data_IF_331916333323
#
_entry.id   IF_331916333323
#
_cell.length_a   1.000
_cell.length_b   1.000
_cell.length_c   1.000
_cell.angle_alpha   90.00
_cell.angle_beta   90.00
_cell.angle_gamma   90.00
#
_symmetry.space_group_name_H-M   'P 1'
#
loop_
_entity.id
_entity.type
_entity.pdbx_description
1 polymer ?
#
# COMPACT_ATOMS: atom_id res chain seq x y z
N UNK A 1 -21.38 19.74 -17.97
CA UNK A 1 -20.74 18.27 -17.86
C UNK A 1 -20.90 17.91 -16.86
N UNK A 2 -22.19 16.97 -16.64
CA UNK A 2 -22.43 16.46 -15.33
C UNK A 2 -21.05 15.61 -14.85
N UNK A 3 -20.77 15.88 -13.70
CA UNK A 3 -19.59 14.82 -13.57
C UNK A 3 -19.66 13.46 -13.58
N UNK A 4 -19.42 12.86 -14.01
CA UNK A 4 -19.04 10.80 -14.12
C UNK A 4 -19.25 10.68 -12.97
N UNK A 5 -20.27 10.51 -12.15
CA UNK A 5 -20.41 10.01 -10.81
C UNK A 5 -19.58 8.64 -10.56
N UNK A 6 -18.95 8.65 -9.85
CA UNK A 6 -17.41 7.65 -9.16
C UNK A 6 -18.35 6.31 -9.43
N UNK A 7 -17.66 5.76 -10.21
CA UNK A 7 -18.00 4.32 -10.69
C UNK A 7 -17.91 3.42 -9.86
N UNK A 8 -17.15 3.70 -8.74
CA UNK A 8 -16.66 3.07 -7.58
C UNK A 8 -17.08 4.41 -6.45
N UNK A 9 -17.20 3.40 -5.06
CA UNK A 9 -17.13 4.40 -3.81
C UNK A 9 -15.47 4.40 -3.53
N UNK A 10 -15.31 5.46 -2.88
CA UNK A 10 -14.11 6.07 -2.49
C UNK A 10 -13.48 5.19 -1.48
N UNK A 11 -14.33 4.60 -0.55
CA UNK A 11 -13.46 3.47 0.36
C UNK A 11 -13.06 1.91 -0.67
N UNK A 12 -13.69 1.59 -1.81
CA UNK A 12 -13.43 0.72 -2.48
C UNK A 12 -12.40 1.46 -3.38
N UNK A 13 -12.11 2.22 -3.93
CA UNK A 13 -11.29 2.98 -4.75
C UNK A 13 -9.78 3.50 -3.86
N UNK A 14 -9.89 3.77 -3.00
CA UNK A 14 -8.33 3.78 -2.10
C UNK A 14 -8.34 2.66 -1.87
N UNK A 15 -8.42 2.04 -1.62
CA UNK A 15 -8.06 -0.01 -1.48
C UNK A 15 -6.99 -0.22 -2.82
N UNK A 16 -8.11 -0.41 -3.80
CA UNK A 16 -7.50 -0.58 -5.46
C UNK A 16 -6.55 -0.02 -5.83
N UNK A 17 -6.70 1.49 -5.32
CA UNK A 17 -5.15 2.45 -6.06
C UNK A 17 -4.19 1.80 -4.40
N UNK A 18 -4.11 1.56 -3.56
CA UNK A 18 -3.22 1.10 -2.91
C UNK A 18 -2.46 0.09 -2.94
N UNK A 19 -3.44 -0.89 -3.50
CA UNK A 19 -2.81 -2.31 -4.26
C UNK A 19 -2.13 -2.36 -5.24
N UNK A 20 -2.55 -0.99 -6.85
CA UNK A 20 -1.83 -1.14 -7.24
C UNK A 20 -0.62 -0.36 -7.20
N UNK A 21 -0.08 0.70 -6.19
CA UNK A 21 1.02 1.11 -5.96
C UNK A 21 1.88 0.39 -5.09
N UNK A 22 1.06 -0.61 -4.43
CA UNK A 22 2.03 -1.70 -4.13
C UNK A 22 2.37 -2.90 -4.99
N UNK A 23 1.61 -3.00 -6.23
CA UNK A 23 2.24 -3.37 -7.64
C UNK A 23 3.39 -3.07 -8.07
N UNK A 24 3.63 -1.76 -7.70
CA UNK A 24 4.58 -1.15 -8.50
C UNK A 24 5.49 -0.86 -8.01
N UNK A 25 5.49 -1.14 -6.30
CA UNK A 25 6.35 -0.72 -5.23
C UNK A 25 7.23 -2.20 -5.44
N UNK A 26 6.55 -3.01 -5.84
CA UNK A 26 7.26 -4.23 -5.58
C UNK A 26 8.12 -5.04 -7.00
N UNK A 27 7.77 -4.12 -8.43
CA UNK A 27 8.38 -4.00 -9.08
C UNK A 27 9.81 -3.28 -9.14
N UNK A 28 9.70 -1.75 -8.67
CA UNK A 28 10.86 -1.07 -7.90
C UNK A 28 11.61 -2.00 -6.83
N UNK A 29 11.31 -2.75 -6.33
CA UNK A 29 12.12 -3.63 -5.40
C UNK A 29 12.96 -4.61 -6.48
N UNK A 30 12.41 -5.28 -7.26
CA UNK A 30 13.23 -5.75 -8.06
C UNK A 30 14.69 -5.69 -8.65
N UNK A 31 15.03 -4.57 -8.98
CA UNK A 31 15.98 -3.63 -9.73
C UNK A 31 16.88 -2.61 -8.75
N UNK A 32 18.40 -2.78 -8.50
CA UNK A 32 18.82 -1.70 -8.52
C UNK A 32 19.03 -0.55 -8.82
N UNK A 33 18.73 -0.46 -10.61
CA UNK A 33 18.86 0.71 -10.71
C UNK A 33 17.89 0.95 -12.16
N UNK A 34 17.05 1.98 -11.68
CA UNK A 34 16.26 2.52 -12.85
C UNK A 34 16.12 3.83 -13.44
N UNK A 35 15.97 4.19 -15.22
CA UNK A 35 16.21 5.01 -15.61
C UNK A 35 14.93 6.18 -15.23
N UNK A 36 15.04 7.36 -15.35
CA UNK A 36 14.12 8.16 -14.73
C UNK A 36 14.14 9.58 -15.92
N UNK A 37 12.83 9.62 -16.77
CA UNK A 37 12.87 9.76 -17.84
C UNK A 37 11.86 11.12 -17.53
N UNK A 38 12.10 12.23 -17.69
CA UNK A 38 10.71 13.74 -18.23
C UNK A 38 9.95 13.73 -19.00
N UNK A 39 10.58 13.29 -20.24
CA UNK A 39 10.16 12.90 -21.79
C UNK A 39 10.94 11.94 -22.32
N UNK A 40 11.11 11.81 -23.88
CA UNK A 40 11.48 10.54 -24.28
C UNK A 40 12.92 10.70 -23.96
N UNK A 41 13.75 11.69 -23.41
CA UNK A 41 14.83 11.80 -22.75
C UNK A 41 15.13 11.27 -21.85
N UNK A 42 16.33 9.88 -21.17
CA UNK A 42 16.98 9.18 -20.29
C UNK A 42 17.18 10.24 -19.30
N UNK A 43 16.73 11.39 -18.44
CA UNK A 43 17.82 12.43 -17.92
C UNK A 43 18.26 11.97 -16.03
N UNK A 44 17.99 11.34 -15.92
CA UNK A 44 18.07 10.26 -14.74
C UNK A 44 18.40 9.22 -14.28
N UNK A 45 19.22 8.66 -13.32
CA UNK A 45 19.27 7.49 -12.68
C UNK A 45 18.53 6.91 -11.39
N UNK A 46 17.93 6.61 -11.04
CA UNK A 46 17.55 5.86 -9.45
C UNK A 46 18.39 4.71 -9.22
N UNK A 47 18.70 5.02 -7.97
CA UNK A 47 19.10 3.97 -7.55
C UNK A 47 18.59 3.72 -6.23
N UNK A 48 18.05 2.48 -6.04
CA UNK A 48 17.53 2.02 -5.03
C UNK A 48 17.84 1.46 -3.79
N UNK A 49 19.04 1.19 -3.52
CA UNK A 49 19.63 1.14 -2.24
C UNK A 49 19.88 2.22 -1.11
N UNK A 50 20.61 3.53 -1.91
CA UNK A 50 20.52 4.78 -1.02
C UNK A 50 19.52 5.16 -1.62
N UNK A 51 18.52 5.71 -2.45
CA UNK A 51 17.64 5.87 -2.98
C UNK A 51 17.83 6.96 -3.56
N UNK A 52 19.01 7.72 -3.75
CA UNK A 52 19.80 8.61 -4.52
C UNK A 52 19.06 8.61 -6.40
N UNK A 53 18.93 9.74 -6.82
CA UNK A 53 18.91 9.98 -8.10
C UNK A 53 20.10 10.31 -8.86
N UNK A 54 20.67 10.02 -9.68
CA UNK A 54 21.98 10.40 -10.21
C UNK A 54 21.51 11.65 -11.94
N UNK A 55 22.38 12.11 -11.98
CA UNK A 55 22.62 13.04 -13.12
C UNK A 55 22.92 11.70 -14.35
N UNK A 56 22.02 11.07 -15.48
CA UNK A 56 22.26 10.46 -16.39
C UNK A 56 23.09 10.93 -17.40
N UNK A 57 23.38 11.97 -17.28
CA UNK A 57 24.24 12.41 -18.88
C UNK A 57 25.45 13.69 -17.80
N UNK A 58 26.08 13.39 -17.49
CA UNK A 58 27.03 13.81 -16.83
C UNK A 58 28.00 14.80 -18.14
N UNK A 59 28.43 15.95 -17.95
CA UNK A 59 29.78 16.47 -18.96
C UNK A 59 30.86 15.98 -18.51
N UNK A 60 31.36 15.31 -19.56
CA UNK A 60 32.67 14.88 -19.79
C UNK A 60 33.58 15.49 -20.31
N UNK A 61 33.77 16.37 -20.95
CA UNK A 61 34.77 17.33 -21.82
C UNK A 61 35.36 18.78 -20.25
N UNK A 62 34.99 18.79 -19.76
CA UNK A 62 34.77 19.86 -18.38
C UNK A 62 35.87 19.04 -16.95
N UNK A 63 36.70 19.44 -16.59
CA UNK A 63 36.94 19.18 -15.07
C UNK A 63 37.15 20.56 -14.21
N UNK A 64 36.60 19.92 -13.04
CA UNK A 64 36.83 21.21 -12.28
C UNK A 64 37.18 20.33 -10.73
N UNK A 65 37.66 21.90 -9.90
CA UNK A 65 37.80 21.79 -8.27
C UNK A 65 36.90 21.76 -7.90
N UNK A 66 36.79 21.23 -6.70
CA UNK A 66 35.53 20.43 -6.00
C UNK A 66 34.97 22.03 -5.31
N UNK A 67 35.23 23.11 -5.07
CA UNK A 67 34.98 24.25 -4.99
C UNK A 67 33.51 24.46 -6.02
N UNK A 68 34.25 24.35 -7.69
CA UNK A 68 33.54 24.79 -8.81
C UNK A 68 32.46 23.71 -9.26
N UNK A 69 33.05 22.86 -9.20
CA UNK A 69 32.20 21.54 -8.83
C UNK A 69 30.71 21.18 -8.25
N UNK A 70 31.18 22.07 -6.97
CA UNK A 70 29.93 21.94 -6.56
C UNK A 70 28.56 23.23 -6.97
N UNK A 71 29.34 24.31 -7.05
CA UNK A 71 28.62 25.15 -7.93
C UNK A 71 27.79 24.76 -9.29
N UNK A 72 28.54 23.71 -10.28
CA UNK A 72 28.10 23.37 -11.19
C UNK A 72 27.21 22.54 -11.11
N UNK A 73 27.29 21.69 -9.50
CA UNK A 73 26.39 20.43 -9.44
C UNK A 73 24.86 21.53 -8.96
N UNK A 74 24.97 22.23 -8.17
CA UNK A 74 23.85 23.58 -7.51
C UNK A 74 23.30 23.73 -8.80
N UNK A 75 23.29 24.08 -9.90
CA UNK A 75 23.16 24.71 -10.87
C UNK A 75 22.24 23.88 -11.80
N UNK A 76 22.87 22.53 -12.15
CA UNK A 76 21.52 21.47 -12.49
C UNK A 76 20.33 21.65 -12.17
N UNK A 77 19.29 21.71 -13.55
CA UNK A 77 18.22 21.61 -13.37
C UNK A 77 17.55 20.46 -13.80
N UNK A 78 18.67 18.90 -13.84
CA UNK A 78 17.88 18.16 -14.85
C UNK A 78 16.98 17.52 -13.77
N UNK A 79 15.67 16.82 -14.78
CA UNK A 79 14.37 16.30 -14.31
C UNK A 79 13.23 17.50 -13.80
N UNK A 80 14.10 19.01 -13.98
CA UNK A 80 13.41 19.88 -13.58
C UNK A 80 13.44 20.02 -11.73
N UNK A 81 14.64 19.39 -11.47
CA UNK A 81 14.79 19.26 -10.28
C UNK A 81 15.70 20.64 -9.81
N UNK A 82 15.86 20.96 -8.34
CA UNK A 82 17.03 21.55 -8.32
C UNK A 82 17.60 20.90 -6.79
N UNK A 83 18.57 21.34 -6.48
CA UNK A 83 19.34 20.94 -5.08
C UNK A 83 19.63 19.92 -5.73
N UNK A 84 20.67 19.49 -6.71
CA UNK A 84 21.80 18.80 -6.91
C UNK A 84 23.15 19.34 -6.55
N UNK A 85 23.42 18.36 -5.84
CA UNK A 85 24.79 18.30 -5.04
C UNK A 85 26.09 17.29 -5.61
N UNK A 86 27.24 17.33 -5.21
CA UNK A 86 28.18 16.65 -5.46
C UNK A 86 27.78 15.06 -4.36
N UNK A 87 28.06 14.10 -4.62
CA UNK A 87 27.58 13.13 -4.02
C UNK A 87 29.65 12.84 -3.01
N UNK A 88 28.87 12.63 -2.00
CA UNK A 88 30.33 11.52 -0.79
C UNK A 88 30.95 10.88 -1.60
N UNK A 89 32.22 10.43 -0.67
CA UNK A 89 32.97 9.30 -1.36
C UNK A 89 32.20 7.93 -1.29
N UNK A 90 31.38 7.82 -0.15
CA UNK A 90 31.18 6.53 0.43
C UNK A 90 29.50 6.22 -1.12
N UNK A 91 28.77 7.56 -1.41
CA UNK A 91 28.20 7.52 -2.04
C UNK A 91 28.14 7.01 -3.58
N UNK A 92 29.44 7.55 -4.26
CA UNK A 92 29.83 7.66 -5.21
C UNK A 92 30.65 6.20 -5.56
N UNK A 93 31.52 5.49 -4.41
CA UNK A 93 31.96 4.73 -4.41
C UNK A 93 31.11 3.15 -4.73
N UNK A 94 29.96 3.95 -4.02
CA UNK A 94 29.21 2.52 -3.97
C UNK A 94 28.30 2.16 -5.00
N UNK A 95 28.09 3.37 -5.52
CA UNK A 95 27.45 4.00 -6.89
C UNK A 95 28.46 2.89 -8.03
N UNK A 96 29.70 3.22 -8.03
CA UNK A 96 30.78 2.70 -9.07
C UNK A 96 30.86 1.20 -8.91
N UNK A 97 31.21 0.35 -8.09
CA UNK A 97 31.13 -0.72 -7.32
C UNK A 97 30.00 -1.82 -7.95
N UNK A 98 29.09 -1.28 -8.17
CA UNK A 98 27.84 -1.92 -8.26
C UNK A 98 27.73 -2.17 -9.90
N UNK A 99 28.08 -3.23 -10.68
CA UNK A 99 28.42 -3.50 -11.82
C UNK A 99 27.44 -3.29 -13.22
N UNK A 100 25.77 -3.54 -12.32
CA UNK A 100 24.74 -3.27 -12.55
C UNK A 100 24.39 -1.81 -12.87
N UNK A 101 25.10 -1.03 -12.62
CA UNK A 101 25.06 0.82 -13.04
C UNK A 101 25.14 0.64 -14.09
N UNK A 102 24.26 1.38 -14.81
CA UNK A 102 23.85 1.84 -16.45
C UNK A 102 25.01 2.40 -17.04
N UNK A 103 25.81 3.47 -16.02
CA UNK A 103 26.66 4.60 -16.46
C UNK A 103 27.83 3.90 -16.67
N UNK A 104 28.20 2.22 -15.93
CA UNK A 104 29.54 1.37 -16.36
C UNK A 104 30.01 1.27 -17.50
N UNK A 105 31.05 2.00 -18.04
CA UNK A 105 31.74 1.91 -19.17
C UNK A 105 33.10 2.08 -18.93
N UNK A 106 33.81 1.16 -19.94
CA UNK A 106 35.42 1.23 -19.79
C UNK A 106 36.04 -0.11 -18.71
N UNK A 107 37.12 0.37 -18.23
CA UNK A 107 37.67 -0.67 -17.37
C UNK A 107 37.49 -0.33 -15.93
N UNK A 108 37.72 -1.57 -15.37
CA UNK A 108 37.38 -1.55 -13.44
C UNK A 108 36.31 -0.80 -13.21
N UNK A 109 36.28 0.49 -12.36
CA UNK A 109 35.27 0.93 -11.81
C UNK A 109 34.65 2.16 -12.68
N UNK A 110 35.23 2.44 -13.64
CA UNK A 110 34.96 3.81 -14.32
C UNK A 110 33.64 3.69 -14.82
N UNK A 111 32.67 4.93 -14.78
CA UNK A 111 31.74 5.33 -15.07
C UNK A 111 32.02 6.36 -16.46
N UNK A 112 31.18 5.92 -17.52
CA UNK A 112 31.66 6.58 -18.45
C UNK A 112 33.09 6.72 -18.97
N UNK A 113 33.70 5.94 -19.33
CA UNK A 113 35.19 5.61 -19.24
C UNK A 113 35.49 6.53 -18.75
N UNK A 114 35.64 7.17 -17.61
CA UNK A 114 36.42 7.89 -16.73
C UNK A 114 36.64 7.61 -15.30
N UNK A 115 37.68 8.00 -14.87
CA UNK A 115 38.47 7.44 -13.60
C UNK A 115 37.96 8.39 -12.49
N UNK A 116 38.14 9.84 -12.98
CA UNK A 116 38.15 10.61 -12.33
C UNK A 116 37.11 11.72 -11.75
N UNK A 117 36.52 11.48 -10.59
CA UNK A 117 34.90 11.79 -10.56
C UNK A 117 35.33 12.84 -9.24
N UNK A 118 34.38 14.42 -9.05
CA UNK A 118 34.54 14.50 -7.84
C UNK A 118 33.51 14.42 -6.92
N UNK A 119 33.64 14.53 -5.65
CA UNK A 119 32.84 14.01 -4.42
C UNK A 119 33.33 15.60 -3.22
N UNK A 120 32.32 15.29 -2.06
CA UNK A 120 32.93 15.97 -1.03
C UNK A 120 34.05 16.26 -0.73
N UNK A 121 34.20 14.97 -0.72
CA UNK A 121 35.41 14.85 -0.06
C UNK A 121 37.09 14.95 -0.92
N UNK A 122 36.82 15.43 -2.10
CA UNK A 122 37.86 15.45 -3.03
C UNK A 122 37.84 14.59 -4.11
N UNK A 123 38.54 14.66 -5.46
CA UNK A 123 38.05 14.04 -6.30
C UNK A 123 38.63 12.45 -6.35
N UNK A 124 37.81 11.31 -6.90
CA UNK A 124 38.22 9.78 -6.56
C UNK A 124 38.40 9.53 -7.67
N UNK A 125 40.06 8.43 -7.91
CA UNK A 125 39.46 7.76 -8.83
C UNK A 125 39.29 6.15 -8.76
N UNK A 126 38.15 6.26 -9.57
CA UNK A 126 37.99 4.80 -9.72
C UNK A 126 38.21 4.01 -10.23
N UNK A 127 39.79 3.85 -10.35
CA UNK A 127 40.45 2.91 -11.06
C UNK A 127 41.19 2.22 -9.46
N UNK A 128 41.48 2.78 -8.75
CA UNK A 128 41.70 2.52 -7.53
C UNK A 128 41.34 2.92 -6.06
N UNK A 129 40.10 3.82 -6.27
CA UNK A 129 39.06 4.28 -5.27
C UNK A 129 39.61 5.27 -3.96
N UNK A 130 40.90 5.70 -4.62
CA UNK A 130 41.53 6.46 -3.47
C UNK A 130 40.90 8.14 -3.86
N UNK A 131 41.36 8.73 -2.72
CA UNK A 131 40.69 10.42 -3.21
C UNK A 131 42.26 11.17 -3.04
N UNK A 132 42.06 11.62 -4.66
CA UNK A 132 43.19 12.63 -5.23
C UNK A 132 43.24 14.14 -5.30
N UNK A 133 44.53 14.74 -5.00
CA UNK A 133 44.40 16.33 -5.46
C UNK A 133 44.22 16.36 -6.77
N UNK A 134 43.27 16.27 -7.07
CA UNK A 134 43.61 16.80 -8.93
C UNK A 134 41.94 17.42 -9.85
N UNK A 135 41.51 17.75 -10.52
CA UNK A 135 40.80 18.21 -11.45
C UNK A 135 39.39 16.94 -11.69
N UNK A 136 38.70 16.90 -11.36
CA UNK A 136 37.46 16.22 -11.88
C UNK A 136 36.29 16.46 -12.40
N UNK A 137 35.54 15.14 -13.04
CA UNK A 137 34.10 15.42 -13.44
C UNK A 137 33.18 15.48 -12.41
N UNK A 138 32.13 16.00 -13.11
CA UNK A 138 31.13 16.05 -12.24
C UNK A 138 30.38 15.43 -12.53
N UNK A 139 29.49 14.36 -11.60
CA UNK A 139 28.59 12.97 -11.73
C UNK A 139 27.35 13.58 -10.43
N UNK A 140 26.51 14.60 -10.60
CA UNK A 140 25.69 15.25 -8.97
C UNK A 140 24.75 14.04 -8.94
N UNK A 141 24.06 14.22 -7.75
CA UNK A 141 23.20 13.33 -7.35
C UNK A 141 22.71 13.84 -6.63
N UNK A 142 20.88 14.10 -6.63
CA UNK A 142 19.87 14.38 -5.48
C UNK A 142 19.01 13.65 -4.61
N UNK A 143 18.91 13.72 -3.24
CA UNK A 143 17.79 13.90 -2.48
C UNK A 143 16.38 13.46 -2.40
N UNK A 144 15.68 13.87 -3.25
CA UNK A 144 14.47 14.19 -3.24
C UNK A 144 14.09 12.79 -2.97
N UNK A 145 14.62 11.97 -3.42
CA UNK A 145 13.68 10.44 -2.88
C UNK A 145 14.54 9.70 -1.46
N UNK A 146 15.24 10.16 -1.11
CA UNK A 146 15.90 9.74 0.15
C UNK A 146 15.23 9.41 0.72
N UNK A 147 15.03 8.29 1.79
CA UNK A 147 13.73 7.79 3.27
C UNK A 147 12.70 7.56 2.44
N UNK A 148 12.25 8.06 1.30
CA UNK A 148 10.89 7.64 0.95
C UNK A 148 10.86 6.18 0.29
N UNK A 149 9.64 5.03 0.41
CA UNK A 149 9.11 4.10 -0.06
C UNK A 149 8.95 4.55 -1.29
N UNK A 150 9.09 2.97 -2.02
CA UNK A 150 8.70 2.67 -3.56
C UNK A 150 7.81 3.44 -3.74
N UNK A 151 6.42 3.25 -2.77
CA UNK A 151 4.84 3.60 -2.84
C UNK A 151 5.14 5.49 -3.34
N UNK A 152 5.93 5.96 -1.89
CA UNK A 152 5.89 7.43 -2.15
C UNK A 152 6.75 7.98 -3.67
N UNK A 153 7.64 7.24 -4.12
CA UNK A 153 8.57 7.21 -5.01
C UNK A 153 7.45 7.29 -6.54
N UNK A 154 6.74 6.21 -6.34
CA UNK A 154 5.54 6.24 -7.39
C UNK A 154 4.85 7.18 -7.73
N UNK A 155 4.33 7.20 -6.53
CA UNK A 155 3.57 8.59 -6.10
C UNK A 155 4.07 10.10 -7.12
N UNK A 156 5.40 10.04 -6.78
CA UNK A 156 6.15 11.18 -6.80
C UNK A 156 6.10 11.44 -8.26
N UNK A 157 6.65 9.87 -8.92
CA UNK A 157 6.99 9.88 -10.30
C UNK A 157 5.49 10.52 -11.06
N UNK A 158 3.87 9.47 -11.00
CA UNK A 158 3.00 9.99 -11.42
C UNK A 158 2.89 11.38 -11.07
N UNK A 159 3.29 12.23 -10.31
CA UNK A 159 2.51 13.90 -9.60
C UNK A 159 3.65 14.64 -10.88
N UNK A 160 4.83 14.12 -11.23
CA UNK A 160 6.06 14.76 -11.86
C UNK A 160 5.75 14.14 -13.54
N UNK A 161 4.95 13.49 -13.78
CA UNK A 161 5.13 12.89 -15.06
C UNK A 161 5.96 12.07 -15.72
N UNK A 162 6.83 11.58 -14.99
CA UNK A 162 8.25 10.85 -14.81
C UNK A 162 7.84 9.32 -15.41
N UNK A 163 8.95 9.31 -16.48
CA UNK A 163 8.71 7.28 -17.30
C UNK A 163 9.50 7.11 -16.47
N UNK A 164 9.65 5.96 -15.74
CA UNK A 164 10.14 4.88 -15.01
C UNK A 164 10.79 3.58 -16.00
N UNK A 165 12.22 3.25 -16.86
CA UNK A 165 12.27 2.18 -17.08
C UNK A 165 13.18 1.43 -16.19
N UNK A 166 13.25 0.20 -16.38
CA UNK A 166 14.11 -0.71 -16.03
C UNK A 166 15.44 -0.61 -16.60
N UNK A 167 16.82 -0.51 -16.02
CA UNK A 167 18.23 -0.02 -16.95
C UNK A 167 18.59 -1.52 -17.45
N UNK A 168 17.78 -2.57 -16.45
CA UNK A 168 18.91 -3.68 -17.52
C UNK A 168 18.12 -3.96 -18.55
N UNK A 169 16.73 -3.99 -18.91
CA UNK A 169 15.61 -4.54 -19.93
C UNK A 169 15.21 -3.47 -20.49
N UNK A 170 15.14 -2.20 -20.30
CA UNK A 170 14.47 -1.01 -20.49
C UNK A 170 12.90 -1.58 -20.60
N UNK A 171 12.57 -2.12 -19.74
CA UNK A 171 11.02 -2.29 -19.54
C UNK A 171 10.38 -1.14 -18.55
N UNK A 172 8.89 -0.59 -19.09
CA UNK A 172 8.83 0.26 -18.57
C UNK A 172 8.17 0.18 -17.11
N UNK A 173 7.85 0.84 -16.07
CA UNK A 173 7.13 0.52 -14.72
C UNK A 173 5.64 1.08 -15.36
N UNK A 174 5.05 0.14 -15.06
CA UNK A 174 3.32 0.70 -15.19
C UNK A 174 3.03 1.80 -14.50
N UNK A 175 3.22 2.95 -14.37
CA UNK A 175 2.95 3.70 -13.11
C UNK A 175 1.07 4.26 -13.72
N UNK A 176 0.91 4.40 -14.97
CA UNK A 176 -0.33 5.16 -16.10
C UNK A 176 -1.17 3.93 -15.07
N UNK A 177 -1.40 2.62 -14.40
CA UNK A 177 -2.25 2.42 -13.94
C UNK A 177 -2.54 3.04 -12.37
N UNK A 178 -1.66 3.71 -12.08
CA UNK A 178 -2.55 4.82 -10.89
C UNK A 178 -3.11 5.85 -11.66
N UNK A 179 -3.40 5.99 -12.84
CA UNK A 179 -4.05 6.97 -13.24
C UNK A 179 -5.49 6.56 -14.10
N UNK A 180 -4.99 5.48 -14.24
CA UNK A 180 -6.27 4.60 -15.57
C UNK A 180 -7.81 4.94 -14.65
N UNK A 181 -8.76 4.71 -15.42
CA UNK A 181 -10.46 4.56 -14.72
C UNK A 181 -9.91 2.94 -13.86
N UNK A 182 -10.62 3.04 -13.19
CA UNK A 182 -10.68 1.45 -12.07
C UNK A 182 -11.21 0.54 -12.45
N UNK A 183 -10.47 -0.69 -12.66
CA UNK A 183 -10.74 -1.90 -13.63
C UNK A 183 -11.55 -2.47 -12.13
N UNK A 184 -13.19 -2.51 -12.61
CA UNK A 184 -14.40 -2.75 -11.63
C UNK A 184 -13.86 -4.09 -10.98
N UNK A 185 -13.29 -4.97 -12.23
CA UNK A 185 -13.30 -6.73 -11.48
C UNK A 185 -12.39 -6.33 -10.45
N UNK A 186 -10.80 -6.12 -10.75
CA UNK A 186 -10.00 -5.89 -9.97
C UNK A 186 -10.31 -5.37 -8.28
N UNK A 187 -10.89 -4.15 -8.69
CA UNK A 187 -11.19 -3.24 -7.52
C UNK A 187 -12.36 -3.73 -6.23
N UNK A 188 -13.53 -5.14 -7.10
CA UNK A 188 -14.14 -5.92 -6.08
C UNK A 188 -13.96 -6.97 -5.38
N UNK A 189 -12.89 -7.47 -6.18
CA UNK A 189 -11.88 -8.86 -5.60
C UNK A 189 -12.18 -9.29 -4.04
N UNK A 190 -11.77 -8.49 -3.77
CA UNK A 190 -11.37 -8.57 -2.31
C UNK A 190 -12.14 -7.65 -1.03
N UNK A 191 -13.65 -7.82 -1.85
CA UNK A 191 -15.05 -6.59 -1.13
C UNK A 191 -15.08 -7.31 0.22
N UNK A 192 -15.34 -8.02 0.17
CA UNK A 192 -15.65 -9.11 1.56
C UNK A 192 -14.62 -9.26 2.26
N UNK A 193 -13.27 -9.50 1.47
CA UNK A 193 -12.16 -9.80 2.48
C UNK A 193 -11.47 -8.63 2.94
N UNK A 194 -12.04 -7.55 2.58
CA UNK A 194 -11.21 -6.03 3.36
C UNK A 194 -11.94 -6.32 4.20
N UNK A 195 -13.45 -6.21 4.51
CA UNK A 195 -14.31 -6.18 5.72
C UNK A 195 -14.24 -7.00 6.98
N UNK A 196 -14.54 -8.90 6.44
CA UNK A 196 -15.07 -9.65 7.01
C UNK A 196 -13.72 -10.71 7.22
N UNK A 197 -12.96 -10.61 5.99
CA UNK A 197 -12.18 -11.95 5.90
C UNK A 197 -12.99 -13.07 5.31
N UNK A 198 -14.07 -12.70 4.84
CA UNK A 198 -14.32 -13.46 3.90
C UNK A 198 -13.98 -14.16 2.53
N UNK A 199 -13.65 -15.45 2.05
CA UNK A 199 -12.71 -15.97 1.00
C UNK A 199 -12.75 -14.51 0.00
N UNK A 200 -11.58 -14.35 -0.93
CA UNK A 200 -11.86 -13.07 -1.89
C UNK A 200 -12.68 -13.77 -3.17
N UNK A 201 -13.60 -13.12 -3.91
CA UNK A 201 -14.58 -13.31 -4.83
C UNK A 201 -13.61 -13.99 -6.21
N UNK A 202 -14.39 -14.71 -6.80
CA UNK A 202 -14.19 -15.38 -7.46
C UNK A 202 -14.43 -15.07 -9.41
N UNK A 203 -13.59 -14.44 -10.16
CA UNK A 203 -14.16 -14.15 -11.22
C UNK A 203 -15.17 -14.41 -11.78
N UNK A 204 -15.63 -15.75 -11.92
CA UNK A 204 -16.85 -15.98 -12.16
C UNK A 204 -18.27 -15.26 -11.70
N UNK A 205 -18.31 -14.59 -10.27
CA UNK A 205 -19.12 -14.33 -9.66
C UNK A 205 -19.27 -12.85 -9.87
N UNK A 206 -18.30 -12.53 -10.84
CA UNK A 206 -18.49 -10.88 -11.46
C UNK A 206 -18.94 -11.01 -13.30
N UNK A 207 -18.61 -11.98 -13.72
CA UNK A 207 -18.78 -12.17 -14.70
C UNK A 207 -20.06 -13.08 -15.68
N UNK A 208 -20.31 -14.06 -14.66
CA UNK A 208 -21.46 -15.11 -15.04
C UNK A 208 -22.96 -14.51 -14.88
N UNK A 209 -23.63 -14.60 -16.23
CA UNK A 209 -24.72 -14.14 -16.57
C UNK A 209 -25.95 -14.17 -15.07
N UNK A 210 -26.13 -15.35 -14.57
CA UNK A 210 -26.66 -15.85 -13.51
C UNK A 210 -26.33 -15.12 -12.18
N UNK A 211 -24.93 -14.75 -12.28
CA UNK A 211 -24.53 -14.23 -10.94
C UNK A 211 -24.51 -12.58 -10.93
N UNK A 212 -23.17 -11.60 -10.79
CA UNK A 212 -23.54 -10.87 -10.40
C UNK A 212 -23.00 -9.93 -9.10
N UNK A 213 -22.82 -8.64 -9.23
CA UNK A 213 -22.68 -7.86 -7.58
C UNK A 213 -23.79 -6.81 -7.15
N UNK A 214 -24.42 -6.79 -6.08
CA UNK A 214 -25.42 -5.90 -5.80
C UNK A 214 -24.88 -4.23 -6.01
N UNK A 215 -23.23 -4.38 -6.05
CA UNK A 215 -22.94 -2.62 -6.07
C UNK A 215 -22.72 -2.64 -7.27
N UNK A 216 -22.75 -3.76 -8.17
CA UNK A 216 -23.41 -2.71 -9.93
C UNK A 216 -24.71 -2.50 -10.10
N UNK A 217 -25.75 -3.00 -9.47
CA UNK A 217 -26.71 -2.83 -9.47
C UNK A 217 -27.71 -1.46 -9.73
N UNK A 218 -28.20 -1.11 -10.79
CA UNK A 218 -28.16 0.27 -10.85
C UNK A 218 -27.07 1.16 -12.15
N UNK A 219 -26.31 0.98 -12.50
CA UNK A 219 -25.05 0.67 -13.09
C UNK A 219 -25.78 1.03 -14.58
N UNK A 220 -24.59 2.18 -15.13
CA UNK A 220 -25.27 1.81 -16.87
C UNK A 220 -24.52 0.70 -17.32
N UNK A 221 -25.93 -0.44 -18.44
CA UNK A 221 -25.29 -0.87 -19.20
C UNK A 221 -23.93 -0.86 -19.97
N UNK A 222 -23.93 -0.05 -20.36
CA UNK A 222 -22.51 0.22 -21.40
C UNK A 222 -20.99 -0.01 -20.42
N UNK A 223 -21.48 0.79 -19.45
CA UNK A 223 -20.32 0.64 -18.63
C UNK A 223 -20.00 -1.15 -17.86
N UNK A 224 -20.87 -1.71 -17.73
CA UNK A 224 -21.02 -2.92 -17.13
C UNK A 224 -20.52 -4.25 -18.69
N UNK A 225 -20.84 -3.86 -19.21
CA UNK A 225 -20.21 -4.26 -20.66
C UNK A 225 -18.87 -4.11 -20.89
N UNK A 226 -18.66 -2.70 -20.59
CA UNK A 226 -16.90 -2.46 -20.83
C UNK A 226 -15.80 -2.99 -20.10
N UNK A 227 -16.83 -2.95 -18.97
CA UNK A 227 -15.84 -3.34 -17.79
C UNK A 227 -16.00 -5.15 -17.44
N UNK A 228 -16.76 -6.46 -18.54
CA UNK A 228 -17.24 -7.49 -18.74
C UNK A 228 -17.48 -7.79 -17.18
N UNK A 229 -17.95 -7.01 -16.24
CA UNK A 229 -19.17 -7.08 -15.38
C UNK A 229 -20.88 -7.82 -14.87
N UNK A 230 -21.14 -8.01 -14.13
CA UNK A 230 -22.78 -8.07 -13.93
C UNK A 230 -22.74 -7.54 -12.92
N UNK A 231 -24.20 -7.03 -13.10
CA UNK A 231 -24.89 -6.10 -12.04
C UNK A 231 -26.18 -7.45 -11.55
N UNK A 232 -26.24 -7.54 -10.23
CA UNK A 232 -27.17 -8.14 -9.31
C UNK A 232 -28.04 -7.51 -8.93
N UNK A 233 -29.80 -7.69 -8.61
CA UNK A 233 -30.43 -7.24 -8.45
C UNK A 233 -30.97 -7.81 -6.98
N UNK A 234 -30.45 -6.79 -5.78
CA UNK A 234 -31.04 -7.37 -4.40
C UNK A 234 -31.93 -8.25 -4.09
N UNK A 235 -33.45 -7.59 -5.09
CA UNK A 235 -34.58 -7.61 -4.61
C UNK A 235 -34.59 -9.41 -4.62
N UNK A 236 -33.54 -10.35 -5.56
CA UNK A 236 -33.75 -11.46 -6.10
C UNK A 236 -33.18 -12.17 -4.78
N UNK A 237 -32.41 -11.66 -4.24
CA UNK A 237 -31.24 -12.30 -2.93
C UNK A 237 -31.74 -11.95 -1.97
N UNK A 238 -32.31 -11.27 -1.52
CA UNK A 238 -32.73 -10.98 -0.27
C UNK A 238 -34.55 -11.89 0.04
N UNK A 239 -34.01 -12.50 1.23
CA UNK A 239 -34.97 -13.36 1.48
C UNK A 239 -35.81 -12.99 2.66
N UNK A 240 -36.79 -13.23 3.25
CA UNK A 240 -37.72 -13.22 4.38
C UNK A 240 -37.40 -14.54 4.91
N UNK A 241 -36.49 -14.52 5.73
CA UNK A 241 -36.06 -15.67 6.51
C UNK A 241 -35.55 -15.13 8.53
N UNK A 242 -35.76 -15.80 8.89
CA UNK A 242 -35.17 -15.33 10.26
C UNK A 242 -34.27 -15.93 10.46
N UNK A 243 -33.14 -14.72 11.23
CA UNK A 243 -32.07 -14.88 11.45
C UNK A 243 -31.99 -14.85 13.20
N UNK A 244 -31.28 -16.01 13.51
CA UNK A 244 -31.49 -16.31 15.35
C UNK A 244 -29.71 -15.94 15.59
N UNK A 245 -29.60 -15.06 16.50
CA UNK A 245 -28.56 -14.35 16.92
C UNK A 245 -28.34 -15.22 18.81
N UNK A 246 -27.88 -15.66 19.16
CA UNK A 246 -27.31 -16.17 20.13
C UNK A 246 -26.27 -15.26 20.64
N UNK A 247 -26.22 -13.73 21.40
CA UNK A 247 -25.49 -13.18 21.98
C UNK A 247 -25.13 -13.69 23.07
N UNK A 248 -24.02 -14.63 23.20
CA UNK A 248 -23.86 -14.97 24.82
C UNK A 248 -22.67 -14.30 25.26
N UNK A 249 -22.19 -14.53 26.40
CA UNK A 249 -21.29 -13.73 27.29
C UNK A 249 -19.85 -14.07 26.70
N UNK A 250 -19.43 -14.80 26.48
CA UNK A 250 -18.66 -16.02 26.25
C UNK A 250 -18.20 -16.02 24.76
N UNK A 251 -19.50 -16.71 23.89
CA UNK A 251 -19.06 -17.10 22.37
C UNK A 251 -20.78 -16.65 22.23
N UNK A 252 -20.74 -16.16 20.53
CA UNK A 252 -21.79 -15.77 19.82
C UNK A 252 -22.44 -16.67 18.26
N UNK A 253 -23.33 -17.43 18.58
CA UNK A 253 -24.20 -18.44 17.55
C UNK A 253 -24.90 -17.87 16.38
N UNK A 254 -25.05 -17.84 15.34
CA UNK A 254 -26.00 -17.44 14.70
C UNK A 254 -26.34 -18.28 13.63
N UNK A 255 -27.89 -18.58 13.48
CA UNK A 255 -28.17 -19.64 12.87
C UNK A 255 -29.21 -18.59 11.73
N UNK A 256 -29.30 -19.43 10.38
CA UNK A 256 -30.10 -19.02 9.85
C UNK A 256 -31.45 -19.90 9.09
N UNK A 257 -31.89 -19.68 8.31
CA UNK A 257 -33.41 -20.85 8.08
C UNK A 257 -32.63 -20.72 6.18
N UNK A 258 -32.60 -21.65 5.66
CA UNK A 258 -32.30 -21.85 3.92
C UNK A 258 -33.25 -23.44 3.56
N UNK A 259 -34.48 -23.26 3.28
CA UNK A 259 -35.31 -23.91 3.05
C UNK A 259 -35.80 -25.19 3.91
N UNK A 260 -36.26 -24.29 4.84
CA UNK A 260 -36.67 -25.07 6.10
C UNK A 260 -35.18 -26.03 7.01
N UNK A 261 -34.14 -26.07 6.39
CA UNK A 261 -33.17 -26.58 6.82
C UNK A 261 -32.46 -25.59 7.57
N UNK A 262 -31.91 -25.42 9.00
CA UNK A 262 -31.56 -24.80 9.82
C UNK A 262 -30.08 -25.00 9.99
N UNK A 263 -29.58 -23.93 9.34
CA UNK A 263 -27.63 -23.55 9.23
C UNK A 263 -27.12 -22.65 10.35
N UNK A 264 -25.87 -22.89 10.37
CA UNK A 264 -25.28 -22.27 11.46
C UNK A 264 -24.19 -21.37 10.86
N UNK A 265 -23.54 -20.23 11.25
CA UNK A 265 -22.79 -19.36 10.14
C UNK A 265 -21.10 -18.95 11.11
N UNK A 266 -19.82 -19.33 10.46
CA UNK A 266 -19.07 -18.90 11.16
C UNK A 266 -18.46 -17.57 10.70
N UNK A 267 -18.18 -16.66 11.67
CA UNK A 267 -17.73 -15.66 11.90
C UNK A 267 -16.38 -14.93 12.03
N UNK A 268 -15.60 -14.56 11.67
CA UNK A 268 -14.41 -13.80 12.13
C UNK A 268 -13.07 -14.82 11.74
N UNK A 269 -12.93 -16.07 11.26
CA UNK A 269 -12.28 -17.06 11.13
C UNK A 269 -11.29 -16.62 9.81
N UNK A 270 -9.71 -17.29 10.50
CA UNK A 270 -8.61 -16.68 10.00
C UNK A 270 -8.58 -17.27 8.59
N UNK A 271 -9.09 -19.11 8.68
CA UNK A 271 -9.20 -19.94 7.35
C UNK A 271 -10.46 -20.45 7.03
N UNK A 272 -10.87 -20.26 5.73
CA UNK A 272 -12.73 -20.50 6.18
C UNK A 272 -12.48 -22.07 5.42
N UNK A 273 -11.29 -22.79 4.72
CA UNK A 273 -11.06 -23.30 3.89
C UNK A 273 -10.79 -25.13 4.42
N UNK A 274 -10.52 -24.62 6.19
CA UNK A 274 -10.65 -25.82 7.11
C UNK A 274 -11.56 -26.63 7.57
N UNK A 275 -11.81 -27.91 7.00
CA UNK A 275 -13.15 -29.01 7.63
C UNK A 275 -13.41 -28.02 8.64
N UNK A 276 -14.76 -28.22 8.44
CA UNK A 276 -15.58 -27.05 9.80
C UNK A 276 -16.24 -28.52 10.94
N UNK A 277 -16.36 -27.69 11.91
CA UNK A 277 -16.11 -28.69 13.55
C UNK A 277 -17.13 -27.35 14.19
N UNK A 278 -17.68 -28.25 15.09
CA UNK A 278 -18.83 -27.43 16.11
C UNK A 278 -18.25 -26.67 16.56
N UNK A 279 -16.85 -26.37 17.31
CA UNK A 279 -16.63 -25.17 18.05
C UNK A 279 -16.07 -23.58 16.87
N UNK A 280 -16.39 -24.26 15.30
CA UNK A 280 -16.40 -22.99 14.84
C UNK A 280 -17.23 -22.30 14.67
N UNK A 281 -18.46 -22.42 15.09
CA UNK A 281 -19.81 -22.15 15.14
C UNK A 281 -20.07 -21.35 16.07
N UNK A 282 -18.95 -21.32 17.73
CA UNK A 282 -18.87 -20.83 18.58
C UNK A 282 -18.18 -19.57 18.58
N UNK A 283 -18.49 -18.57 18.27
CA UNK A 283 -18.04 -16.89 17.69
C UNK A 283 -17.79 -16.51 18.81
N UNK A 284 -16.30 -16.31 19.31
CA UNK A 284 -16.00 -15.56 20.63
C UNK A 284 -16.54 -14.53 20.33
N UNK A 285 -17.24 -13.28 21.79
CA UNK A 285 -17.54 -12.45 21.70
C UNK A 285 -16.70 -11.55 22.59
N UNK A 286 -15.97 -11.00 21.53
CA UNK A 286 -15.17 -10.12 21.67
C UNK A 286 -14.41 -9.10 20.60
N UNK A 287 -14.06 -8.35 20.41
CA UNK A 287 -13.73 -7.01 19.61
C UNK A 287 -12.28 -6.84 19.97
N UNK A 288 -11.23 -6.44 18.87
CA UNK A 288 -10.04 -5.51 19.06
C UNK A 288 -10.06 -5.01 18.24
N UNK A 289 -9.86 -3.55 19.05
CA UNK A 289 -9.70 -2.04 18.40
C UNK A 289 -8.21 -1.65 17.69
N UNK A 290 -7.61 -1.79 16.49
CA UNK A 290 -6.41 -1.73 15.75
C UNK A 290 -6.23 -0.29 15.32
N UNK A 291 -7.38 0.72 14.79
CA UNK A 291 -6.97 2.40 14.74
C UNK A 291 -8.52 2.74 14.71
N UNK A 292 -8.61 3.56 16.21
CA UNK A 292 -10.09 4.07 16.13
C UNK A 292 -10.42 5.29 15.00
N UNK A 293 -9.39 6.29 14.63
CA UNK A 293 -10.12 6.55 13.16
C UNK A 293 -10.41 5.98 12.06
N UNK A 294 -9.53 5.31 12.09
CA UNK A 294 -9.71 4.22 11.00
C UNK A 294 -10.98 3.15 10.67
N UNK A 295 -11.54 3.31 11.72
CA UNK A 295 -12.82 2.13 12.08
C UNK A 295 -13.95 3.31 11.58
N UNK A 296 -14.01 4.27 12.76
CA UNK A 296 -14.88 5.41 13.21
C UNK A 296 -15.36 6.12 11.80
N UNK A 297 -14.48 6.66 11.16
CA UNK A 297 -14.54 7.45 9.90
C UNK A 297 -15.33 6.76 8.50
N UNK A 298 -15.12 5.50 8.26
CA UNK A 298 -15.75 4.49 7.57
C UNK A 298 -17.12 4.45 8.37
N UNK A 299 -17.14 3.95 9.42
CA UNK A 299 -18.38 3.32 9.84
C UNK A 299 -19.62 4.11 10.05
N UNK A 300 -19.22 5.29 10.08
CA UNK A 300 -20.41 6.60 10.15
C UNK A 300 -20.22 7.03 8.53
N UNK A 301 -20.13 6.42 7.72
CA UNK A 301 -20.19 7.42 6.32
C UNK A 301 -21.36 6.68 5.22
N UNK A 302 -21.90 6.11 5.58
CA UNK A 302 -22.94 4.73 4.80
C UNK A 302 -23.38 3.83 5.73
N UNK A 303 -25.08 3.98 5.15
CA UNK A 303 -25.26 2.95 6.42
C UNK A 303 -25.31 1.40 5.46
N UNK A 304 -24.59 0.94 4.24
CA UNK A 304 -24.75 0.00 3.54
C UNK A 304 -23.65 -0.45 3.32
N UNK A 305 -22.91 -1.13 3.98
CA UNK A 305 -21.54 -1.41 3.72
C UNK A 305 -20.53 -0.48 3.59
N UNK A 306 -20.64 0.54 5.05
CA UNK A 306 -19.17 1.65 5.38
C UNK A 306 -17.93 0.60 5.04
N UNK A 307 -17.06 1.21 4.64
CA UNK A 307 -15.86 0.70 3.79
C UNK A 307 -14.75 1.14 5.46
N UNK A 308 -15.26 0.05 6.18
CA UNK A 308 -14.46 -0.27 7.64
C UNK A 308 -13.58 -1.41 6.77
N UNK A 309 -12.48 -1.93 7.42
CA UNK A 309 -11.41 -2.32 7.30
C UNK A 309 -11.17 -3.47 8.44
N UNK A 310 -11.09 -4.75 8.41
CA UNK A 310 -10.10 -5.92 8.90
C UNK A 310 -9.12 -5.34 9.78
N UNK A 311 -8.47 -4.77 9.09
CA UNK A 311 -6.86 -4.38 9.93
C UNK A 311 -7.27 -3.22 10.75
N UNK A 312 -8.47 -2.23 10.47
CA UNK A 312 -8.50 -1.06 11.83
C UNK A 312 -9.99 -1.65 13.11
N UNK A 313 -10.51 -2.87 12.83
CA UNK A 313 -11.18 -4.02 13.74
C UNK A 313 -11.44 -5.43 13.63
N UNK A 314 -11.42 -5.93 14.63
CA UNK A 314 -11.64 -7.33 14.54
C UNK A 314 -12.34 -7.85 15.60
N UNK A 315 -12.58 -9.21 15.24
CA UNK A 315 -13.95 -9.64 15.98
C UNK A 315 -13.78 -11.00 16.08
N UNK A 316 -14.06 -11.79 17.38
CA UNK A 316 -14.57 -13.18 16.91
C UNK A 316 -13.10 -14.01 17.16
N UNK A 317 -12.76 -15.51 16.15
CA UNK A 317 -11.62 -15.98 16.29
C UNK A 317 -10.31 -15.12 16.57
N UNK A 318 -10.62 -14.71 15.32
CA UNK A 318 -9.14 -13.79 15.25
C UNK A 318 -8.73 -12.71 16.25
N UNK A 319 -9.58 -11.87 16.53
CA UNK A 319 -9.06 -11.61 18.09
C UNK A 319 -8.70 -12.12 19.58
N UNK A 320 -9.87 -12.96 19.13
CA UNK A 320 -9.42 -13.84 20.26
C UNK A 320 -8.06 -14.92 20.12
N UNK A 321 -7.55 -15.62 18.80
CA UNK A 321 -6.38 -15.98 18.87
C UNK A 321 -5.52 -14.61 19.30
N UNK A 322 -5.22 -13.35 18.66
CA UNK A 322 -4.54 -12.45 18.87
C UNK A 322 -4.45 -12.05 20.47
N UNK A 323 -5.71 -11.89 21.01
CA UNK A 323 -5.40 -11.77 22.63
C UNK A 323 -4.98 -12.85 23.22
N UNK A 324 -4.91 -14.15 22.82
CA UNK A 324 -4.26 -15.20 23.81
C UNK A 324 -3.10 -15.31 23.27
N UNK A 325 -2.39 -15.13 21.81
CA UNK A 325 -1.00 -15.33 21.73
C UNK A 325 -0.13 -14.17 22.78
N UNK A 326 -0.82 -12.73 23.26
CA UNK A 326 -0.26 -11.35 23.27
C UNK A 326 -0.68 -11.11 24.50
N UNK A 327 -1.55 -12.44 25.56
CA UNK A 327 -2.35 -12.03 27.14
C UNK A 327 -1.09 -11.18 27.46
N UNK A 328 0.19 -10.77 27.70
CA UNK A 328 1.21 -10.20 28.78
C UNK A 328 1.31 -9.42 28.09
N UNK A 329 0.83 -8.40 27.11
CA UNK A 329 0.92 -6.79 26.07
C UNK A 329 0.05 -6.29 26.75
N UNK A 330 0.18 -5.14 27.62
CA UNK A 330 -0.70 -4.05 27.69
C UNK A 330 -1.59 -3.71 27.26
N UNK A 331 -0.81 -3.53 26.09
CA UNK A 331 -1.06 -2.58 24.48
C UNK A 331 -2.44 -3.43 23.84
N UNK A 332 -2.64 -4.96 23.71
CA UNK A 332 -3.04 -5.64 23.48
C UNK A 332 -3.94 -6.25 24.53
N UNK A 333 -4.15 -6.20 25.96
CA UNK A 333 -4.89 -5.73 26.95
C UNK A 333 -5.89 -4.94 26.23
N UNK A 334 -5.61 -3.41 26.16
CA UNK A 334 -6.34 -2.74 26.17
C UNK A 334 -7.08 -2.16 25.12
N UNK A 335 -6.39 -2.55 24.06
CA UNK A 335 -7.35 -2.86 22.91
C UNK A 335 -8.65 -3.53 22.48
N UNK A 336 -8.39 -4.34 23.66
CA UNK A 336 -9.39 -5.59 23.56
C UNK A 336 -10.67 -5.31 24.54
N UNK A 337 -11.97 -5.69 23.59
CA UNK A 337 -13.42 -5.61 24.44
C UNK A 337 -13.90 -7.02 24.59
N UNK A 338 -13.57 -8.26 25.51
CA UNK A 338 -14.02 -8.97 25.22
C UNK A 338 -15.37 -9.47 26.73
N UNK A 339 -16.01 -8.32 27.35
CA UNK A 339 -17.27 -8.94 27.73
C UNK A 339 -18.34 -7.65 26.83
N UNK A 340 -18.39 -7.80 26.15
CA UNK A 340 -19.36 -6.59 25.22
C UNK A 340 -20.54 -6.63 25.53
N UNK A 341 -21.10 -8.49 26.04
CA UNK A 341 -22.73 -8.27 26.77
C UNK A 341 -22.65 -7.59 28.15
N UNK A 342 -21.75 -7.67 29.21
CA UNK A 342 -21.96 -7.24 29.99
C UNK A 342 -21.86 -5.55 29.82
N UNK A 343 -21.18 -4.66 29.41
CA UNK A 343 -21.05 -3.92 28.71
C UNK A 343 -22.01 -3.33 28.25
N UNK A 344 -23.10 -3.33 26.82
CA UNK A 344 -24.38 -3.01 26.79
C UNK A 344 -25.43 -2.88 27.76
N UNK A 345 -25.07 -3.89 28.87
CA UNK A 345 -26.11 -3.96 30.43
C UNK A 345 -25.55 -3.07 31.34
N UNK A 346 -24.39 -2.21 31.25
CA UNK A 346 -24.20 -1.43 32.32
C UNK A 346 -25.41 -0.79 32.77
N UNK A 347 -25.46 -0.09 33.68
CA UNK A 347 -26.36 1.18 33.99
C UNK A 347 -25.29 2.33 33.91
N UNK A 348 -25.94 3.64 33.55
CA UNK A 348 -25.29 4.29 33.23
C UNK A 348 -24.11 5.32 34.32
N UNK A 349 -24.67 4.56 35.66
CA UNK A 349 -23.79 5.21 36.89
C UNK A 349 -22.71 4.23 37.17
N UNK A 350 -22.22 3.01 36.40
CA UNK A 350 -21.34 2.25 36.75
C UNK A 350 -19.80 3.07 35.58
N UNK A 351 -18.40 3.03 36.28
CA UNK A 351 -17.57 3.44 35.76
C UNK A 351 -17.06 3.14 34.20
N UNK A 352 -16.94 4.33 33.54
CA UNK A 352 -17.11 4.25 31.92
C UNK A 352 -15.86 3.12 31.66
N UNK A 353 -16.12 2.90 30.48
CA UNK A 353 -14.62 1.28 29.57
C UNK A 353 -13.86 2.56 29.04
N UNK A 354 -12.88 2.04 29.19
CA UNK A 354 -11.74 2.86 28.25
C UNK A 354 -10.68 1.84 27.76
N UNK A 355 -11.43 2.00 26.12
CA UNK A 355 -9.59 1.43 25.43
C UNK A 355 -8.68 1.85 24.81
N UNK A 356 -7.70 1.38 24.63
CA UNK A 356 -6.93 1.87 23.36
C UNK A 356 -6.18 1.50 22.37
N UNK A 357 -6.46 2.12 21.18
CA UNK A 357 -6.34 1.60 19.87
C UNK A 357 -4.71 1.36 20.28
N UNK A 358 -3.82 0.18 18.65
CA UNK A 358 -2.77 0.10 18.74
C UNK A 358 -2.22 0.88 17.40
N UNK A 359 -2.87 1.91 17.21
CA UNK A 359 -2.27 2.83 16.48
C UNK A 359 -0.86 3.55 16.85
N UNK A 360 0.30 3.95 16.25
CA UNK A 360 1.37 4.63 16.53
C UNK A 360 2.02 4.44 18.02
N UNK A 361 2.64 4.84 18.74
CA UNK A 361 3.38 4.00 19.52
C UNK A 361 2.36 4.51 21.24
N UNK A 362 2.39 5.26 21.47
CA UNK A 362 1.14 5.22 22.18
C UNK A 362 -0.63 4.87 22.24
N UNK A 363 -1.11 4.53 20.65
CA UNK A 363 -2.44 4.34 20.68
C UNK A 363 -2.84 5.49 21.00
N UNK A 364 -4.67 5.84 20.76
CA UNK A 364 -5.37 6.43 20.77
C UNK A 364 -6.50 5.86 22.03
N UNK A 365 -6.82 6.74 22.96
CA UNK A 365 -7.47 6.48 23.83
C UNK A 365 -9.08 6.48 23.62
N UNK A 366 -9.70 6.10 24.34
CA UNK A 366 -11.16 5.82 23.46
C UNK A 366 -12.40 5.65 24.56
N UNK A 367 -12.93 6.53 25.20
CA UNK A 367 -14.20 5.91 26.35
C UNK A 367 -15.24 5.80 25.61
N UNK A 368 -15.80 4.93 26.14
CA UNK A 368 -17.03 4.25 25.63
C UNK A 368 -17.91 5.01 26.34
N UNK A 369 -19.16 5.16 25.25
CA UNK A 369 -20.52 5.83 25.97
C UNK A 369 -21.48 5.18 27.54
N UNK A 370 -21.91 5.57 27.95
CA UNK A 370 -22.53 5.13 29.50
C UNK A 370 -23.88 3.91 28.95
#
# INVERSE_FOLDING_TARGET
MDTSEKIVPDSVYKRYIARLAQVVAESLSGQPFWWVSTSEQKVMIYESHSRLLWDANPELDAAFYVADGIKRAARLNTGNLSDWRLPNKTELTALARNTANPLHEGIKGRLRDKYNWLTTDGTIDLDDYQTVSRLGAVLACNDLLKGKSNVELAGIAVQRGWQIHDCAQGKPLRLEMLQESPDLQLAYLDIDFASARLPALETSQLTDPHKGLWEFWGMDEAVLAEHGVRARNPARDVRDCNVAIDFGTSSTVVAYDDNDQHKLLRIGMGDYWVQERPEHYENPTLLEFINFPGLFEPWQSEAFRPGVSWDDVRCSHAAQQNFRDNKGDPRVVASTLAKIKHWALRESTAPRVRLSDRSGRSGLEHELAA
#
